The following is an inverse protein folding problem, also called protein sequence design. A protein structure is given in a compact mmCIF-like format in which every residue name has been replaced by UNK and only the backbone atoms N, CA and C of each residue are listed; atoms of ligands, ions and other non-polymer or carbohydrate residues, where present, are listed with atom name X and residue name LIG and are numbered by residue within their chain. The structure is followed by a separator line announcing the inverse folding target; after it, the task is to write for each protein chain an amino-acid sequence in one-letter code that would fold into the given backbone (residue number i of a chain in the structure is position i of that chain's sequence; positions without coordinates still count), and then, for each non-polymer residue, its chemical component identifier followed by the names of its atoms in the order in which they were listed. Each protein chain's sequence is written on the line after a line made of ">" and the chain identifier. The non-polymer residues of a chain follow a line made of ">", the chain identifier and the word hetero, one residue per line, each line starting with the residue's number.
data_IF_082953515163
#
_entry.id   IF_082953515163
#
_cell.length_a   1.000
_cell.length_b   1.000
_cell.length_c   1.000
_cell.angle_alpha   90.00
_cell.angle_beta   90.00
_cell.angle_gamma   90.00
#
_symmetry.space_group_name_H-M   'P 1'
#
loop_
_entity.id
_entity.type
_entity.pdbx_description
1 polymer ?
#
# COMPACT_ATOMS: atom_id res chain seq x y z
N UNK A 1 27.82 35.28 -35.80
CA UNK A 1 28.10 33.62 -35.37
C UNK A 1 27.46 33.73 -33.99
N UNK A 2 27.94 34.55 -32.49
CA UNK A 2 27.83 33.95 -31.19
C UNK A 2 26.36 33.99 -31.24
N UNK A 3 25.33 35.07 -31.39
CA UNK A 3 23.99 34.63 -31.24
C UNK A 3 23.44 33.84 -30.89
N UNK A 4 23.87 32.89 -32.58
CA UNK A 4 22.72 32.07 -32.74
C UNK A 4 23.20 30.96 -31.93
N UNK A 5 24.29 30.31 -30.93
CA UNK A 5 24.51 29.28 -29.37
C UNK A 5 23.56 29.74 -28.38
N UNK A 6 23.69 31.41 -28.46
CA UNK A 6 22.44 31.50 -27.11
C UNK A 6 21.33 31.26 -27.13
N UNK A 7 20.58 31.43 -28.58
CA UNK A 7 19.09 31.24 -28.59
C UNK A 7 19.08 29.49 -27.95
N UNK A 8 19.74 28.60 -28.93
CA UNK A 8 19.69 27.14 -28.93
C UNK A 8 19.40 27.07 -27.12
N UNK A 9 20.99 27.65 -26.38
CA UNK A 9 21.43 26.76 -25.01
C UNK A 9 19.71 27.14 -24.40
N UNK A 10 19.25 28.59 -24.77
CA UNK A 10 17.93 29.06 -23.74
C UNK A 10 16.86 27.95 -24.21
N UNK A 11 16.74 27.73 -25.69
CA UNK A 11 15.84 26.37 -25.77
C UNK A 11 15.76 24.93 -25.06
N UNK A 12 16.80 24.64 -25.18
CA UNK A 12 17.40 23.15 -23.75
C UNK A 12 16.76 23.85 -22.79
N UNK A 13 16.90 24.57 -22.23
CA UNK A 13 16.69 25.17 -20.94
C UNK A 13 15.22 25.51 -20.73
N UNK A 14 14.55 26.22 -21.72
CA UNK A 14 13.22 25.87 -21.35
C UNK A 14 12.84 24.35 -21.68
N UNK A 15 12.96 23.48 -22.30
CA UNK A 15 12.77 22.07 -22.88
C UNK A 15 12.85 20.84 -21.43
N UNK A 16 13.71 21.65 -21.02
CA UNK A 16 14.55 21.02 -19.68
C UNK A 16 13.08 21.43 -18.48
N UNK A 17 13.21 22.49 -18.06
CA UNK A 17 11.85 23.34 -17.26
C UNK A 17 10.84 22.47 -17.55
N UNK A 18 10.37 22.60 -18.89
CA UNK A 18 9.02 21.59 -19.58
C UNK A 18 9.03 20.51 -19.27
N UNK A 19 10.13 19.43 -18.98
CA UNK A 19 10.11 18.27 -19.31
C UNK A 19 10.19 18.07 -17.31
N UNK A 20 11.04 19.02 -16.41
CA UNK A 20 10.54 18.94 -15.01
C UNK A 20 9.51 18.96 -14.65
N UNK A 21 8.74 20.55 -15.02
CA UNK A 21 7.28 20.32 -14.85
C UNK A 21 6.24 19.71 -14.98
N UNK A 22 6.59 18.25 -16.15
CA UNK A 22 5.69 17.67 -16.49
C UNK A 22 6.29 16.89 -15.74
N UNK A 23 6.93 16.47 -15.61
CA UNK A 23 6.82 15.26 -14.58
C UNK A 23 7.08 15.40 -12.88
N UNK A 24 6.90 16.42 -12.45
CA UNK A 24 6.40 16.57 -11.05
C UNK A 24 4.95 16.96 -11.06
N UNK A 25 4.53 17.35 -11.87
CA UNK A 25 2.97 17.16 -12.11
C UNK A 25 2.75 15.71 -12.33
N UNK A 26 3.67 14.99 -13.24
CA UNK A 26 2.92 13.69 -13.29
C UNK A 26 2.79 12.99 -11.66
N UNK A 27 4.29 13.11 -10.86
CA UNK A 27 4.16 12.60 -10.02
C UNK A 27 3.36 12.75 -8.78
N UNK A 28 3.19 14.22 -8.77
CA UNK A 28 1.98 14.08 -7.67
C UNK A 28 0.74 14.01 -7.87
N UNK A 29 0.17 13.27 -8.99
CA UNK A 29 -1.15 12.85 -9.38
C UNK A 29 -0.75 11.33 -9.46
N UNK A 30 0.40 10.47 -9.28
CA UNK A 30 0.39 9.38 -9.29
C UNK A 30 0.67 8.63 -7.92
N UNK A 31 1.07 9.68 -6.79
CA UNK A 31 1.60 9.26 -5.31
C UNK A 31 0.36 9.70 -4.31
N UNK A 32 -0.84 9.53 -3.91
CA UNK A 32 -1.59 10.06 -3.15
C UNK A 32 -0.87 10.14 -1.48
N UNK A 33 0.19 11.11 -1.28
CA UNK A 33 0.97 10.47 -0.02
C UNK A 33 -0.29 10.80 1.23
N UNK A 34 0.22 9.74 1.71
CA UNK A 34 -0.77 10.03 3.49
C UNK A 34 -2.27 10.29 3.17
N UNK A 35 -2.70 9.91 2.42
CA UNK A 35 -4.00 9.45 1.96
C UNK A 35 -5.14 8.24 3.53
N UNK A 36 -5.67 9.06 3.93
CA UNK A 36 -6.38 8.69 5.01
C UNK A 36 -6.70 7.26 5.09
N UNK A 37 -5.69 6.20 5.81
CA UNK A 37 -5.82 4.52 5.99
C UNK A 37 -7.30 4.36 6.36
N UNK A 38 -8.18 3.33 5.13
CA UNK A 38 -9.28 3.29 5.34
C UNK A 38 -9.92 2.73 6.94
N UNK A 39 -11.07 2.97 7.33
CA UNK A 39 -12.24 2.95 8.66
C UNK A 39 -11.91 1.35 9.17
N UNK A 40 -12.06 1.00 9.82
CA UNK A 40 -11.99 -0.02 10.71
C UNK A 40 -12.50 -1.28 9.63
N UNK A 41 -11.40 -2.07 9.52
CA UNK A 41 -11.82 -3.63 8.37
C UNK A 41 -12.62 -4.64 9.26
N UNK A 42 -13.89 -5.00 9.05
CA UNK A 42 -14.89 -5.62 9.70
C UNK A 42 -13.71 -7.18 9.88
N UNK A 43 -13.72 -7.09 11.49
CA UNK A 43 -12.77 -8.13 11.77
C UNK A 43 -13.79 -9.48 12.95
N UNK A 44 -15.14 -9.57 12.14
CA UNK A 44 -16.32 -10.69 12.76
C UNK A 44 -15.66 -11.66 12.82
N UNK A 45 -14.24 -12.21 13.04
CA UNK A 45 -13.63 -13.81 13.35
C UNK A 45 -11.87 -13.56 14.01
N UNK A 46 -11.81 -12.10 14.62
CA UNK A 46 -10.85 -12.31 15.49
C UNK A 46 -10.77 -12.88 16.92
N UNK A 47 -9.77 -13.76 17.11
CA UNK A 47 -9.44 -14.06 18.35
C UNK A 47 -9.22 -13.43 19.59
N UNK A 48 -9.32 -13.60 20.69
CA UNK A 48 -8.49 -12.83 21.95
C UNK A 48 -7.56 -12.38 21.97
N UNK A 49 -6.91 -12.79 20.75
CA UNK A 49 -5.35 -11.96 20.98
C UNK A 49 -5.13 -11.10 20.33
N UNK A 50 -4.40 -10.31 20.28
CA UNK A 50 -3.70 -9.33 19.18
C UNK A 50 -3.59 -9.92 17.69
N UNK A 51 -4.36 -8.83 16.89
CA UNK A 51 -4.66 -9.71 15.30
C UNK A 51 -3.77 -8.31 14.77
N UNK A 52 -3.06 -8.94 13.94
CA UNK A 52 -2.63 -7.74 12.54
C UNK A 52 -3.15 -8.09 11.23
N UNK A 53 -3.68 -7.16 10.65
CA UNK A 53 -4.33 -7.31 9.42
C UNK A 53 -3.49 -6.77 8.22
N UNK A 54 -3.12 -7.36 7.09
CA UNK A 54 -2.53 -6.52 5.90
C UNK A 54 -3.86 -6.50 4.91
N UNK A 55 -3.37 -5.56 4.36
CA UNK A 55 -4.27 -5.15 3.34
C UNK A 55 -3.41 -5.00 2.14
N UNK A 56 -3.56 -6.10 1.42
CA UNK A 56 -2.98 -6.36 -0.05
C UNK A 56 -3.60 -6.39 -1.61
N UNK A 57 -2.75 -5.76 -2.74
CA UNK A 57 -4.08 -6.10 -3.97
C UNK A 57 -3.58 -6.55 -5.00
N UNK A 58 -4.28 -7.20 -6.10
CA UNK A 58 -3.74 -7.46 -6.99
C UNK A 58 -3.38 -6.61 -8.03
N UNK A 59 -1.63 -7.22 -8.96
CA UNK A 59 -1.37 -6.30 -9.82
C UNK A 59 -0.27 -4.78 -9.31
N UNK A 60 -0.42 -4.93 -7.94
CA UNK A 60 0.23 -4.01 -7.19
C UNK A 60 2.04 -4.21 -6.72
N UNK A 61 3.09 -3.63 -7.14
CA UNK A 61 4.41 -4.01 -7.24
C UNK A 61 4.30 -4.24 -5.74
N UNK A 62 4.58 -3.06 -5.12
CA UNK A 62 4.41 -2.92 -3.89
C UNK A 62 3.51 -4.11 -2.85
N UNK A 63 2.41 -4.30 -2.91
CA UNK A 63 2.10 -5.78 -2.21
C UNK A 63 2.72 -6.87 -2.78
N UNK A 64 3.31 -7.13 -4.12
CA UNK A 64 3.92 -8.29 -4.20
C UNK A 64 5.17 -8.50 -3.33
N UNK A 65 6.03 -7.10 -3.21
CA UNK A 65 6.91 -7.25 -2.36
C UNK A 65 6.94 -7.36 -0.48
N UNK A 66 5.32 -6.56 -0.45
CA UNK A 66 4.80 -7.53 1.01
C UNK A 66 4.30 -8.65 1.16
N UNK A 67 4.08 -9.67 0.11
CA UNK A 67 3.80 -10.60 -0.47
C UNK A 67 5.19 -11.53 0.43
N UNK A 68 6.33 -11.49 -0.34
CA UNK A 68 7.71 -12.43 -0.44
C UNK A 68 8.17 -12.31 1.30
N UNK A 69 8.18 -10.42 1.47
CA UNK A 69 8.34 -10.39 3.20
C UNK A 69 7.75 -11.13 3.78
N UNK A 70 6.10 -11.40 4.00
CA UNK A 70 5.48 -11.87 4.87
C UNK A 70 5.70 -13.94 4.74
N UNK A 71 5.51 -14.22 3.38
CA UNK A 71 5.90 -15.61 3.06
C UNK A 71 7.76 -16.22 3.67
N UNK A 72 8.28 -15.37 3.98
CA UNK A 72 9.49 -15.49 4.22
C UNK A 72 9.81 -14.95 5.97
N UNK A 73 8.50 -14.26 6.27
CA UNK A 73 8.45 -13.84 7.52
C UNK A 73 8.26 -14.67 8.39
N UNK A 74 7.26 -15.34 7.97
CA UNK A 74 5.92 -16.37 8.43
C UNK A 74 5.12 -15.18 9.98
N UNK A 75 4.51 -15.92 10.66
CA UNK A 75 3.61 -15.42 11.74
C UNK A 75 3.98 -14.73 12.82
N UNK A 76 3.83 -13.90 12.96
CA UNK A 76 4.32 -12.70 14.39
C UNK A 76 3.81 -13.79 15.50
N UNK A 77 5.01 -13.93 16.66
CA UNK A 77 4.58 -14.64 17.76
C UNK A 77 3.53 -13.54 18.74
N UNK A 78 2.75 -14.51 19.22
CA UNK A 78 1.84 -13.63 20.31
C UNK A 78 0.22 -12.77 19.51
N UNK A 79 0.85 -12.69 18.01
CA UNK A 79 -0.70 -11.85 17.42
C UNK A 79 -1.30 -12.88 16.24
N UNK A 80 -2.11 -12.80 16.06
CA UNK A 80 -2.85 -14.00 14.59
C UNK A 80 -2.66 -13.12 13.83
N UNK A 81 -2.59 -13.02 12.48
CA UNK A 81 -2.23 -12.39 10.98
C UNK A 81 -3.54 -12.90 10.06
N UNK A 82 -4.03 -11.97 10.04
CA UNK A 82 -4.71 -11.91 8.45
C UNK A 82 -4.11 -10.99 7.35
N UNK A 83 -4.54 -12.13 5.61
CA UNK A 83 -4.54 -11.26 5.00
C UNK A 83 -5.99 -10.79 3.77
N UNK A 84 -6.03 -9.86 3.92
CA UNK A 84 -7.47 -9.09 3.01
C UNK A 84 -6.51 -8.54 1.60
N UNK A 85 -7.03 -9.67 0.87
CA UNK A 85 -6.48 -9.61 -0.82
C UNK A 85 -7.23 -8.73 -1.48
N UNK A 86 -7.18 -8.22 -2.24
CA UNK A 86 -8.30 -7.41 -3.14
C UNK A 86 -7.83 -8.02 -4.74
N UNK A 87 -8.06 -9.22 -5.25
CA UNK A 87 -8.50 -9.69 -6.17
C UNK A 87 -8.53 -11.53 -6.12
N UNK A 88 -8.13 -11.97 -7.31
CA UNK A 88 -8.26 -13.54 -7.98
C UNK A 88 -6.80 -14.57 -6.75
N UNK A 89 -7.27 -15.13 -5.71
CA UNK A 89 -6.43 -16.31 -5.35
C UNK A 89 -4.99 -16.86 -6.29
N UNK A 90 -4.27 -16.24 -6.11
CA UNK A 90 -2.82 -16.81 -6.79
C UNK A 90 -2.13 -17.47 -6.23
N UNK A 91 -0.42 -17.67 -6.68
CA UNK A 91 0.56 -18.11 -6.06
C UNK A 91 0.63 -17.59 -4.52
N UNK A 92 0.56 -16.46 -4.96
CA UNK A 92 1.40 -15.18 -3.15
C UNK A 92 0.41 -15.68 -2.34
N UNK A 93 -1.16 -15.47 -2.52
CA UNK A 93 -1.77 -15.80 -1.46
C UNK A 93 -1.73 -17.41 -0.80
N UNK A 94 -1.63 -18.44 -1.73
CA UNK A 94 -1.25 -19.67 -1.40
C UNK A 94 -0.04 -19.60 -0.58
N UNK A 95 1.47 -19.12 -1.17
CA UNK A 95 2.36 -18.97 0.05
C UNK A 95 2.33 -18.47 1.27
N UNK A 96 1.10 -17.59 1.25
CA UNK A 96 1.08 -17.02 2.84
C UNK A 96 0.11 -17.85 3.41
N UNK A 97 -0.80 -18.42 3.09
CA UNK A 97 -1.66 -19.67 3.44
C UNK A 97 -0.79 -20.65 4.08
N UNK A 98 0.07 -21.42 3.21
CA UNK A 98 1.43 -22.27 3.84
C UNK A 98 2.16 -22.03 4.72
N UNK A 99 2.98 -20.36 5.16
CA UNK A 99 3.25 -19.84 6.09
C UNK A 99 2.01 -19.12 7.29
N UNK A 100 1.08 -19.95 7.04
CA UNK A 100 0.02 -19.96 8.63
C UNK A 100 -0.68 -18.74 8.42
N UNK A 101 -0.66 -17.71 8.00
CA UNK A 101 -1.72 -17.00 7.69
C UNK A 101 -2.91 -16.53 6.66
N UNK A 102 -4.09 -16.32 7.90
CA UNK A 102 -5.67 -16.56 7.60
C UNK A 102 -5.87 -15.54 6.19
N UNK A 103 -5.94 -16.22 4.96
CA UNK A 103 -6.76 -15.26 3.59
C UNK A 103 -7.89 -14.72 3.62
N UNK A 104 -8.42 -13.65 3.67
CA UNK A 104 -9.60 -13.43 2.86
C UNK A 104 -9.46 -12.65 1.36
N UNK A 105 -10.24 -13.11 0.22
CA UNK A 105 -10.49 -12.17 -0.85
C UNK A 105 -11.42 -11.92 -0.84
N UNK A 106 -11.23 -10.86 -1.68
CA UNK A 106 -12.32 -9.48 -1.45
C UNK A 106 -12.64 -9.08 -2.82
N UNK A 107 -13.35 -8.14 -3.06
CA UNK A 107 -13.52 -7.24 -4.27
C UNK A 107 -13.49 -5.33 -3.82
N UNK A 108 -13.17 -4.72 -4.96
CA UNK A 108 -13.16 -3.38 -4.19
C UNK A 108 -14.46 -3.00 -4.27
N UNK A 109 -15.48 -3.44 -4.95
CA UNK A 109 -16.91 -3.36 -4.85
C UNK A 109 -17.51 -3.54 -3.45
N UNK A 110 -17.56 -4.81 -2.57
CA UNK A 110 -17.10 -5.05 -1.26
C UNK A 110 -16.93 -3.82 -0.17
N UNK A 111 -16.35 -3.44 -0.62
CA UNK A 111 -15.56 -2.14 0.50
C UNK A 111 -16.21 -0.72 0.35
N UNK A 112 -16.71 -0.75 -1.17
CA UNK A 112 -17.27 0.57 -1.37
C UNK A 112 -18.62 0.47 -0.77
N UNK A 113 -19.18 -0.81 -0.91
CA UNK A 113 -20.72 -1.15 -0.19
C UNK A 113 -20.64 -0.99 1.53
N UNK A 114 -19.51 -1.61 1.85
CA UNK A 114 -18.88 -0.91 2.85
C UNK A 114 -18.51 0.23 3.62
N UNK A 115 -18.80 1.20 3.05
CA UNK A 115 -18.52 2.43 2.75
C UNK A 115 -16.89 2.75 3.86
N UNK A 116 -15.93 2.30 3.22
CA UNK A 116 -15.03 2.00 3.47
C UNK A 116 -13.72 2.14 1.97
N UNK A 117 -14.01 3.49 2.51
CA UNK A 117 -12.64 4.42 1.33
C UNK A 117 -11.60 3.91 1.58
N UNK A 118 -10.93 3.17 0.59
CA UNK A 118 -9.69 2.73 0.46
C UNK A 118 -8.50 3.48 -0.52
N UNK A 119 -7.96 4.58 0.01
CA UNK A 119 -7.20 5.18 -0.17
C UNK A 119 -5.78 4.97 -0.59
N UNK A 120 -5.46 3.47 -0.75
CA UNK A 120 -4.47 2.77 -0.93
C UNK A 120 -4.02 1.62 -0.52
N UNK A 121 -2.93 1.01 -1.28
CA UNK A 121 -2.62 -0.09 -1.44
C UNK A 121 -0.75 -0.49 -1.07
N UNK A 122 0.20 -1.06 -0.25
CA UNK A 122 0.04 -1.89 0.86
C UNK A 122 -0.56 -1.02 2.42
N UNK A 123 -1.29 -1.42 3.12
CA UNK A 123 -1.38 -1.38 4.56
C UNK A 123 -1.22 -2.25 5.61
N UNK A 124 -1.39 -1.92 6.27
CA UNK A 124 -1.43 -3.26 7.60
C UNK A 124 -2.71 -2.34 8.92
N UNK A 125 -3.11 -3.02 9.87
CA UNK A 125 -3.98 -2.53 10.85
C UNK A 125 -3.75 -3.53 11.99
N UNK A 126 -3.50 -2.70 13.02
CA UNK A 126 -3.29 -3.29 14.21
C UNK A 126 -4.24 -3.37 14.97
N UNK A 127 -5.05 -4.72 16.01
CA UNK A 127 -6.07 -4.40 16.88
C UNK A 127 -5.85 -5.34 18.33
N UNK A 128 -5.94 -4.18 19.15
CA UNK A 128 -5.71 -5.41 20.30
C UNK A 128 -6.99 -6.41 20.84
N UNK A 129 -6.16 -7.08 21.53
CA UNK A 129 -7.51 -8.22 22.41
C UNK A 129 -9.24 -7.70 22.34
N UNK A 130 -8.66 -6.25 22.95
CA UNK A 130 -10.17 -6.05 22.99
C UNK A 130 -11.23 -5.68 21.31
N UNK A 131 -10.74 -5.36 20.87
CA UNK A 131 -11.09 -5.65 19.00
C UNK A 131 -10.67 -4.12 18.41
N UNK A 132 -9.89 -3.19 19.70
CA UNK A 132 -10.25 -1.72 19.34
C UNK A 132 -8.75 -1.42 18.08
N UNK A 133 -8.96 -0.54 17.22
CA UNK A 133 -8.18 -0.46 16.25
C UNK A 133 -7.01 0.34 17.15
N UNK A 134 -5.62 -0.06 17.02
CA UNK A 134 -4.29 0.57 17.57
C UNK A 134 -3.58 1.06 17.05
N UNK A 135 -3.57 0.69 15.64
CA UNK A 135 -2.70 1.48 14.59
C UNK A 135 -3.39 0.94 12.94
N UNK A 136 -3.35 1.76 12.17
CA UNK A 136 -3.22 1.68 10.57
C UNK A 136 -2.18 2.80 10.02
N UNK A 137 -1.47 2.11 8.68
CA UNK A 137 -0.34 2.81 8.48
C UNK A 137 0.08 1.74 7.03
N UNK A 138 1.32 2.68 7.00
CA UNK A 138 1.96 1.76 5.91
C UNK A 138 3.21 0.99 6.58
N UNK A 139 3.82 0.01 5.76
CA UNK A 139 5.06 -1.02 6.25
C UNK A 139 6.38 0.25 6.61
N UNK A 140 6.63 1.32 6.06
CA UNK A 140 8.02 1.94 5.85
C UNK A 140 7.83 3.44 6.23
N UNK A 141 8.63 4.09 6.42
CA UNK A 141 8.91 5.70 6.28
C UNK A 141 9.15 6.24 4.91
N UNK A 142 9.12 5.59 4.20
CA UNK A 142 9.70 5.58 2.48
C UNK A 142 8.57 4.66 1.68
N UNK A 143 9.04 4.74 0.20
CA UNK A 143 8.45 3.73 -1.02
C UNK A 143 9.10 2.79 -0.18
N UNK A 144 7.87 1.68 -1.08
CA UNK A 144 8.78 0.30 -0.54
C UNK A 144 9.47 -0.17 -1.89
N UNK A 145 10.76 0.03 -1.76
CA UNK A 145 11.56 -1.02 -3.00
C UNK A 145 11.73 -2.11 -2.46
N UNK A 146 13.28 -2.31 -3.34
CA UNK A 146 13.55 -3.99 -3.02
C UNK A 146 14.46 -3.77 -1.30
N UNK A 147 15.31 -2.62 -1.05
CA UNK A 147 15.51 -2.81 0.08
C UNK A 147 15.38 -1.92 1.03
N UNK A 148 13.92 -1.76 0.86
CA UNK A 148 13.40 -0.67 2.07
C UNK A 148 12.54 -1.58 3.21
N UNK A 149 13.31 -0.93 4.46
CA UNK A 149 13.13 -1.64 6.05
C UNK A 149 11.75 -1.55 5.99
N UNK A 150 10.98 -2.51 6.41
CA UNK A 150 10.01 -2.98 6.61
C UNK A 150 9.77 -2.99 8.51
N UNK A 151 8.57 -2.27 8.81
CA UNK A 151 8.90 -1.82 10.37
C UNK A 151 7.40 -2.05 10.88
N UNK A 152 6.39 -3.10 10.36
CA UNK A 152 5.25 -4.00 10.97
C UNK A 152 5.56 -4.43 12.31
N UNK A 153 6.98 -5.11 12.50
CA UNK A 153 7.41 -5.68 13.58
C UNK A 153 8.01 -4.95 14.53
N UNK A 154 8.57 -3.93 13.90
CA UNK A 154 8.62 -2.67 15.04
C UNK A 154 7.63 -1.93 15.78
N UNK A 155 6.51 -1.74 14.44
CA UNK A 155 5.15 -1.55 15.04
C UNK A 155 4.64 -1.79 15.89
N UNK A 156 4.26 -3.47 15.75
CA UNK A 156 3.51 -4.06 16.43
C UNK A 156 3.96 -4.53 17.96
N UNK A 157 5.32 -3.89 18.25
CA UNK A 157 5.99 -4.63 19.19
C UNK A 157 5.91 -3.44 20.56
N UNK A 158 6.13 -1.95 19.47
CA UNK A 158 6.24 -0.64 20.41
C UNK A 158 4.32 -0.95 20.68
N UNK A 159 3.15 -0.80 19.84
CA UNK A 159 1.94 -0.97 20.06
C UNK A 159 1.72 -1.94 21.44
N UNK A 160 1.85 -3.20 21.70
CA UNK A 160 1.76 -4.22 22.41
C UNK A 160 2.53 -3.65 23.70
N UNK A 161 3.49 -2.89 23.94
CA UNK A 161 4.14 -2.30 25.22
C UNK A 161 3.42 -1.20 25.11
N UNK A 162 2.41 -0.57 24.94
CA UNK A 162 1.53 0.89 25.00
C UNK A 162 2.00 1.81 25.15
N UNK A 163 3.29 1.79 24.04
CA UNK A 163 3.82 3.36 23.88
C UNK A 163 2.71 4.14 23.05
N UNK A 164 1.61 5.25 23.92
CA UNK A 164 0.46 5.90 23.25
C UNK A 164 0.77 6.62 21.49
N UNK A 165 2.25 6.52 21.79
CA UNK A 165 2.24 7.60 21.02
C UNK A 165 3.18 7.39 19.32
N UNK A 166 2.51 6.62 18.44
CA UNK A 166 3.24 6.12 17.72
C UNK A 166 3.31 7.02 16.10
N UNK A 167 3.69 7.56 15.80
CA UNK A 167 3.39 8.12 14.59
C UNK A 167 3.81 7.01 13.56
N UNK A 168 2.03 7.75 12.89
CA UNK A 168 2.18 6.71 11.68
C UNK A 168 2.74 6.41 10.26
N UNK A 169 3.06 5.72 9.99
CA UNK A 169 4.11 5.19 8.48
C UNK A 169 2.76 6.23 7.57
N UNK A 170 3.36 6.44 6.14
CA UNK A 170 2.16 6.85 5.03
C UNK A 170 2.24 5.59 4.60
N UNK A 171 0.97 5.94 3.99
CA UNK A 171 0.72 4.37 3.18
C UNK A 171 1.33 4.90 1.61
N UNK A 172 1.98 4.68 1.13
CA UNK A 172 2.52 4.51 -0.15
C UNK A 172 1.67 4.06 -1.57
N UNK A 173 0.78 4.47 -1.55
CA UNK A 173 -0.39 4.24 -2.54
C UNK A 173 0.09 3.89 -3.92
N UNK A 174 0.09 2.62 -4.52
CA UNK A 174 -0.34 3.09 -5.68
C UNK A 174 -2.24 2.34 -6.18
N UNK A 175 -2.80 3.07 -7.03
CA UNK A 175 -4.45 3.31 -6.95
C UNK A 175 -4.66 1.60 -7.43
N UNK A 176 -4.98 0.78 -6.80
CA UNK A 176 -5.05 -0.81 -7.19
C UNK A 176 -6.25 -1.49 -7.24
N UNK A 177 -6.73 -1.92 -8.59
CA UNK A 177 -7.49 -2.64 -8.84
C UNK A 177 -7.98 -2.09 -10.69
N UNK A 178 -7.79 -3.05 -11.76
CA UNK A 178 -7.93 -3.26 -12.85
C UNK A 178 -9.61 -2.67 -13.27
N UNK A 179 -10.32 -2.56 -12.55
CA UNK A 179 -11.35 -1.97 -12.48
C UNK A 179 -11.40 -0.53 -12.23
N UNK A 180 -10.86 -0.69 -10.79
CA UNK A 180 -10.33 0.90 -10.98
C UNK A 180 -9.05 1.62 -11.69
N UNK A 181 -8.39 1.56 -12.42
CA UNK A 181 -7.43 1.59 -13.05
C UNK A 181 -8.71 1.87 -14.57
N UNK A 182 -9.45 1.19 -14.97
CA UNK A 182 -10.65 1.28 -15.96
C UNK A 182 -11.57 2.76 -15.53
N UNK A 183 -11.79 3.14 -14.27
CA UNK A 183 -12.32 4.08 -14.07
C UNK A 183 -11.17 5.41 -13.72
N UNK A 184 -9.99 5.84 -13.51
CA UNK A 184 -9.21 6.38 -13.23
C UNK A 184 -8.58 7.05 -14.55
N UNK A 185 -8.37 5.80 -15.13
CA UNK A 185 -7.59 5.87 -16.81
C UNK A 185 -8.49 5.06 -17.63
N UNK A 186 -9.94 6.06 -18.29
CA UNK A 186 -10.92 5.31 -19.13
C UNK A 186 -10.06 5.38 -20.53
N UNK A 187 -8.65 5.80 -20.47
CA UNK A 187 -8.00 6.32 -22.03
C UNK A 187 -7.13 5.41 -22.10
N UNK A 188 -6.86 4.45 -21.05
CA UNK A 188 -5.84 3.23 -20.76
C UNK A 188 -4.06 4.25 -21.19
N UNK A 189 -4.08 4.97 -21.14
CA UNK A 189 -2.41 6.04 -21.29
C UNK A 189 -1.53 5.06 -19.64
N UNK A 190 -2.38 4.80 -18.17
CA UNK A 190 -1.49 4.76 -17.33
C UNK A 190 -0.88 2.82 -17.09
N UNK A 191 -2.44 2.38 -17.75
CA UNK A 191 -2.43 0.67 -17.02
C UNK A 191 -2.90 -0.03 -18.62
N UNK A 192 -1.69 -0.66 -19.37
CA UNK A 192 -1.80 -1.52 -20.52
C UNK A 192 -2.01 -2.59 -19.99
N UNK A 193 -3.23 -3.83 -20.77
CA UNK A 193 -3.52 -5.16 -20.50
C UNK A 193 -2.15 -5.90 -21.21
N UNK A 194 -1.70 -6.79 -19.71
CA UNK A 194 -0.97 -7.80 -20.22
C UNK A 194 -1.89 -9.44 -20.47
#
# INVERSE_FOLDING_TARGET
>A
MKKKKHRWILGIFYFLLLVIAVTTIRSGYYLNYGAPVGKMISTKKLTSNWTIVHVLGEGCTCSIKIFKYLSKRGLTKGASEKVIYFGKRNLHTTALEKAGFLIQLSTLEEMEINNRTLHGLPFFQIYSPDKSLKYSGGYSTSMISETTELKDLLVFEKIRNDKRNIKKNPVYACETGGEYQTQLDPFRLRYTRN
#
